data_IF_763652476422
#
_entry.id   IF_763652476422
#
_cell.length_a   1.000
_cell.length_b   1.000
_cell.length_c   1.000
_cell.angle_alpha   90.00
_cell.angle_beta   90.00
_cell.angle_gamma   90.00
#
_symmetry.space_group_name_H-M   'P 1'
#
loop_
_entity.id
_entity.type
_entity.pdbx_description
1 polymer ?
#
# COMPACT_ATOMS: atom_id res chain seq x y z
N UNK A 1 -7.93 0.32 -26.96
CA UNK A 1 -7.62 -1.15 -26.73
C UNK A 1 -6.90 -0.78 -25.25
N UNK A 2 -7.45 -1.71 -24.06
CA UNK A 2 -7.02 -1.27 -22.78
C UNK A 2 -5.99 -1.88 -22.59
N UNK A 3 -4.92 -1.16 -22.69
CA UNK A 3 -3.50 -1.80 -22.02
C UNK A 3 -3.64 -2.29 -20.50
N UNK A 4 -3.98 -3.90 -20.36
CA UNK A 4 -4.03 -4.11 -19.41
C UNK A 4 -2.74 -3.91 -18.23
N UNK A 5 -2.97 -3.79 -17.02
CA UNK A 5 -1.41 -3.60 -16.02
C UNK A 5 -0.73 -4.15 -16.81
N UNK A 6 -0.28 -5.13 -16.85
CA UNK A 6 0.71 -6.40 -17.27
C UNK A 6 1.50 -6.28 -18.08
N UNK A 7 0.39 -4.84 -19.11
CA UNK A 7 1.29 -4.43 -20.48
C UNK A 7 2.24 -4.02 -21.08
N UNK A 8 3.27 -3.28 -20.25
CA UNK A 8 4.38 -2.85 -20.19
C UNK A 8 6.04 -3.76 -19.30
N UNK A 9 5.04 -4.91 -18.74
CA UNK A 9 6.23 -5.84 -18.04
C UNK A 9 7.20 -6.26 -18.90
N UNK A 10 6.93 -6.53 -20.41
CA UNK A 10 7.96 -7.19 -21.39
C UNK A 10 8.79 -5.90 -22.08
N UNK A 11 8.74 -4.74 -21.36
CA UNK A 11 9.85 -3.79 -20.69
C UNK A 11 11.13 -3.99 -20.39
N UNK A 12 10.84 -4.82 -19.01
CA UNK A 12 12.20 -5.52 -18.78
C UNK A 12 13.10 -6.31 -19.59
N UNK A 13 12.66 -6.94 -20.82
CA UNK A 13 13.45 -7.61 -21.34
C UNK A 13 14.26 -7.10 -22.35
N UNK A 14 14.41 -5.85 -22.38
CA UNK A 14 14.97 -4.54 -23.44
C UNK A 14 16.41 -4.33 -21.91
N UNK A 15 16.12 -4.68 -20.92
CA UNK A 15 17.21 -5.06 -20.00
C UNK A 15 18.34 -5.75 -20.24
N UNK A 16 19.72 -5.15 -20.31
CA UNK A 16 21.13 -6.17 -20.56
C UNK A 16 21.20 -7.13 -19.61
N UNK A 17 20.61 -7.36 -18.37
CA UNK A 17 21.17 -8.46 -18.07
C UNK A 17 19.86 -8.30 -16.46
N UNK A 18 20.03 -9.72 -15.59
CA UNK A 18 19.32 -9.95 -14.76
C UNK A 18 19.26 -9.03 -13.75
N UNK A 19 20.74 -8.74 -13.61
CA UNK A 19 21.07 -6.97 -12.43
C UNK A 19 20.92 -5.98 -12.63
N UNK A 20 20.31 -5.75 -13.97
CA UNK A 20 19.52 -4.49 -14.27
C UNK A 20 18.21 -4.54 -13.53
N UNK A 21 17.31 -5.91 -13.51
CA UNK A 21 16.20 -5.78 -13.17
C UNK A 21 16.22 -6.17 -11.61
N UNK A 22 17.17 -6.38 -11.33
CA UNK A 22 17.46 -6.42 -9.53
C UNK A 22 17.40 -5.45 -9.26
N UNK A 23 18.35 -4.72 -9.86
CA UNK A 23 18.53 -3.14 -9.10
C UNK A 23 17.41 -1.70 -9.16
N UNK A 24 16.48 -2.11 -10.64
CA UNK A 24 15.69 -1.60 -10.26
C UNK A 24 14.48 -2.42 -9.62
N UNK A 25 14.42 -3.51 -8.87
CA UNK A 25 13.45 -3.56 -8.04
C UNK A 25 13.94 -3.21 -6.64
N UNK A 26 14.97 -3.29 -6.55
CA UNK A 26 15.67 -2.73 -5.34
C UNK A 26 15.52 -1.47 -4.73
N UNK A 27 15.87 -0.42 -5.75
CA UNK A 27 15.41 1.16 -5.96
C UNK A 27 13.84 1.26 -5.69
N UNK A 28 13.26 0.65 -6.77
CA UNK A 28 11.63 0.85 -6.12
C UNK A 28 11.46 0.46 -4.64
N UNK A 29 12.00 -0.87 -3.89
CA UNK A 29 11.72 -0.68 -2.56
C UNK A 29 12.05 0.30 -1.78
N UNK A 30 13.26 1.07 -1.73
CA UNK A 30 14.03 1.72 -1.26
C UNK A 30 13.74 2.70 -1.13
N UNK A 31 13.02 3.12 -2.28
CA UNK A 31 12.49 4.66 -2.59
C UNK A 31 10.69 4.76 -2.44
N UNK A 32 9.96 3.33 -1.68
CA UNK A 32 8.74 3.25 -1.87
C UNK A 32 8.31 4.48 -0.69
N UNK A 33 8.71 5.05 0.09
CA UNK A 33 8.04 5.75 1.04
C UNK A 33 8.21 6.94 0.06
N UNK A 34 9.34 8.00 -0.65
CA UNK A 34 9.98 8.94 -1.13
C UNK A 34 9.50 9.05 -2.74
N UNK A 35 9.26 7.85 -3.07
CA UNK A 35 9.35 8.45 -4.44
C UNK A 35 10.37 8.19 -5.37
N UNK A 36 10.80 7.70 -6.80
CA UNK A 36 11.67 7.33 -7.28
C UNK A 36 12.05 9.31 -7.76
N UNK A 37 13.68 9.05 -7.55
CA UNK A 37 14.19 10.99 -7.81
C UNK A 37 14.41 10.72 -9.00
N UNK A 38 14.86 12.01 -9.89
CA UNK A 38 15.08 12.17 -11.46
C UNK A 38 16.79 11.20 -11.50
N UNK A 39 17.76 11.05 -10.91
CA UNK A 39 18.77 10.30 -10.95
C UNK A 39 18.30 8.58 -10.83
N UNK A 40 17.53 8.20 -10.32
CA UNK A 40 17.23 6.80 -10.18
C UNK A 40 16.40 6.29 -11.72
N UNK A 41 15.63 7.43 -11.81
CA UNK A 41 14.40 7.66 -13.08
C UNK A 41 15.47 7.42 -14.38
N UNK A 42 16.43 8.26 -14.55
CA UNK A 42 17.45 8.32 -15.57
C UNK A 42 18.28 6.95 -15.64
N UNK A 43 18.46 6.73 -14.84
CA UNK A 43 19.84 5.03 -14.78
C UNK A 43 18.84 3.82 -15.03
N UNK A 44 17.14 3.97 -14.75
CA UNK A 44 16.07 2.78 -15.07
C UNK A 44 16.02 2.81 -16.45
N UNK A 45 15.88 4.48 -17.25
CA UNK A 45 15.48 4.61 -18.36
C UNK A 45 16.64 4.10 -19.14
N UNK A 46 17.88 4.26 -19.04
CA UNK A 46 19.32 3.81 -19.77
C UNK A 46 19.26 2.73 -19.80
N UNK A 47 18.82 1.98 -18.75
CA UNK A 47 19.07 0.26 -18.72
C UNK A 47 18.13 -0.21 -19.23
N UNK A 48 16.93 0.03 -19.72
CA UNK A 48 15.70 -0.05 -20.37
C UNK A 48 16.05 0.40 -21.83
N UNK A 49 16.51 1.45 -22.23
CA UNK A 49 16.71 1.82 -23.33
C UNK A 49 15.46 2.55 -23.76
N UNK A 50 14.76 3.16 -22.83
CA UNK A 50 13.61 3.75 -22.95
C UNK A 50 14.29 5.71 -23.60
N UNK A 51 13.33 5.62 -24.80
CA UNK A 51 13.42 7.39 -25.19
C UNK A 51 12.60 7.93 -24.32
N UNK A 52 11.16 7.63 -24.07
CA UNK A 52 10.54 9.02 -23.05
C UNK A 52 9.95 8.24 -21.70
N UNK A 53 9.46 8.94 -20.52
CA UNK A 53 9.06 8.48 -19.27
C UNK A 53 7.56 7.89 -19.26
N UNK A 54 6.64 7.87 -20.65
CA UNK A 54 5.50 7.60 -21.01
C UNK A 54 5.75 5.94 -20.90
N UNK A 55 6.32 5.46 -21.24
CA UNK A 55 6.25 3.89 -21.12
C UNK A 55 7.19 3.76 -19.58
N UNK A 56 7.95 4.32 -18.81
CA UNK A 56 8.28 4.14 -17.29
C UNK A 56 7.81 4.21 -16.39
N UNK A 57 6.77 5.17 -15.93
CA UNK A 57 5.53 5.29 -15.31
C UNK A 57 5.09 4.17 -15.20
N UNK A 58 3.89 3.59 -15.84
CA UNK A 58 3.18 2.44 -16.54
C UNK A 58 3.73 1.23 -15.41
N UNK A 59 5.55 1.34 -16.27
CA UNK A 59 6.24 -0.14 -15.62
C UNK A 59 6.24 0.40 -13.88
N UNK A 60 6.46 1.24 -13.77
CA UNK A 60 6.84 1.19 -12.22
C UNK A 60 5.88 1.21 -11.48
N UNK A 61 4.87 1.47 -11.77
CA UNK A 61 3.47 0.63 -11.02
C UNK A 61 3.32 -0.52 -11.13
N UNK A 62 3.67 -1.57 -12.39
CA UNK A 62 3.35 -2.69 -12.38
C UNK A 62 4.51 -3.55 -11.36
N UNK A 63 5.49 -3.24 -11.35
CA UNK A 63 6.64 -3.80 -10.25
C UNK A 63 6.64 -3.00 -8.77
N UNK A 64 6.22 -1.89 -8.58
CA UNK A 64 5.34 -1.46 -7.46
C UNK A 64 4.40 -2.48 -6.84
N UNK A 65 3.41 -2.77 -7.96
CA UNK A 65 2.33 -3.49 -7.15
C UNK A 65 2.86 -4.87 -6.71
N UNK A 66 3.45 -5.99 -8.01
CA UNK A 66 4.07 -7.00 -7.10
C UNK A 66 4.84 -7.03 -6.40
N UNK A 67 5.67 -5.87 -5.93
CA UNK A 67 6.24 -5.72 -4.89
C UNK A 67 5.51 -6.03 -3.26
N UNK A 68 4.33 -4.59 -3.57
CA UNK A 68 3.77 -5.14 -2.07
C UNK A 68 2.72 -6.00 -2.12
N UNK A 69 2.41 -6.51 -3.05
CA UNK A 69 1.46 -8.17 -3.06
C UNK A 69 2.59 -9.04 -2.58
N UNK A 70 4.28 -8.92 -3.33
CA UNK A 70 4.93 -10.61 -2.70
C UNK A 70 5.31 -10.24 -1.11
N UNK A 71 4.94 -8.62 -0.39
CA UNK A 71 5.67 -8.27 0.86
C UNK A 71 4.41 -8.37 1.97
N UNK A 72 3.06 -7.92 1.14
CA UNK A 72 2.23 -7.26 1.87
C UNK A 72 0.63 -8.51 2.14
N UNK A 73 1.09 -9.22 1.19
CA UNK A 73 -0.78 -10.03 1.68
C UNK A 73 -0.34 -11.82 2.24
N UNK A 74 0.79 -11.66 2.71
CA UNK A 74 2.05 -12.83 2.96
C UNK A 74 1.61 -14.33 2.31
N UNK A 75 1.82 -13.99 0.72
CA UNK A 75 1.81 -14.94 -0.05
C UNK A 75 3.32 -16.03 0.09
N UNK A 76 2.69 -17.62 -0.06
CA UNK A 76 3.67 -17.98 -0.01
C UNK A 76 4.97 -17.93 -1.08
N UNK A 77 5.74 -18.65 -0.64
CA UNK A 77 6.67 -18.89 -2.05
C UNK A 77 6.35 -19.57 -3.16
N UNK A 78 5.36 -20.29 -3.02
CA UNK A 78 5.29 -21.24 -4.22
C UNK A 78 3.57 -20.55 -4.82
N UNK A 79 3.16 -19.40 -4.66
CA UNK A 79 1.85 -18.79 -4.76
C UNK A 79 2.57 -17.66 -5.43
N UNK A 80 3.76 -16.80 -5.46
CA UNK A 80 4.05 -15.70 -6.17
C UNK A 80 4.20 -15.78 -7.61
N UNK A 81 3.89 -16.53 -8.23
CA UNK A 81 3.78 -17.15 -9.90
C UNK A 81 2.78 -16.88 -9.78
N UNK A 82 1.50 -17.25 -9.31
CA UNK A 82 0.02 -17.15 -9.52
C UNK A 82 -0.44 -15.33 -9.43
N UNK A 83 0.44 -14.53 -8.89
CA UNK A 83 0.73 -13.17 -9.12
C UNK A 83 0.51 -12.63 -10.70
N UNK A 84 1.46 -13.25 -11.43
CA UNK A 84 1.04 -13.10 -12.49
C UNK A 84 0.26 -13.49 -13.68
N UNK A 85 -0.88 -13.10 -14.54
CA UNK A 85 -1.86 -13.53 -15.61
C UNK A 85 -0.99 -14.18 -16.46
N UNK A 86 -1.54 -14.90 -17.56
CA UNK A 86 -1.28 -15.57 -18.85
C UNK A 86 -0.59 -14.64 -19.78
N UNK A 87 -0.57 -12.95 -19.75
CA UNK A 87 -0.38 -12.41 -20.88
C UNK A 87 1.44 -11.68 -20.65
N UNK A 88 1.98 -12.66 -19.19
CA UNK A 88 3.06 -12.49 -18.84
C UNK A 88 3.64 -13.34 -19.58
N UNK A 89 4.88 -12.88 -20.22
CA UNK A 89 5.83 -14.10 -20.57
C UNK A 89 6.36 -14.62 -19.67
N UNK A 90 6.51 -16.32 -19.35
CA UNK A 90 6.82 -16.84 -18.96
C UNK A 90 8.16 -17.57 -18.21
N UNK A 91 9.17 -16.74 -19.15
CA UNK A 91 10.47 -16.17 -19.08
C UNK A 91 10.66 -15.31 -17.79
N UNK A 92 9.98 -14.11 -18.07
CA UNK A 92 10.19 -12.86 -17.25
C UNK A 92 8.89 -13.29 -15.80
N UNK A 93 7.53 -13.85 -15.99
CA UNK A 93 7.48 -14.55 -14.90
C UNK A 93 8.17 -15.17 -14.04
N UNK A 94 9.31 -15.83 -14.48
CA UNK A 94 10.37 -16.73 -13.87
C UNK A 94 11.32 -15.99 -13.18
N UNK A 95 11.78 -15.47 -14.28
CA UNK A 95 12.90 -14.14 -13.37
C UNK A 95 12.40 -13.25 -12.15
N UNK A 96 10.95 -12.51 -12.40
CA UNK A 96 10.72 -11.96 -11.28
C UNK A 96 10.32 -12.65 -9.85
N UNK A 97 9.73 -13.96 -10.29
CA UNK A 97 9.56 -15.01 -9.36
C UNK A 97 10.45 -14.98 -8.24
N UNK A 98 11.66 -15.04 -9.19
CA UNK A 98 13.03 -15.97 -8.60
C UNK A 98 13.83 -14.58 -7.93
N UNK A 99 13.81 -13.42 -8.29
CA UNK A 99 14.01 -12.15 -7.54
C UNK A 99 12.85 -11.73 -6.13
N UNK A 100 11.69 -11.71 -6.88
CA UNK A 100 10.95 -11.69 -5.58
C UNK A 100 10.99 -12.39 -4.55
N UNK A 101 11.36 -13.33 -4.89
CA UNK A 101 11.55 -14.54 -3.70
C UNK A 101 12.98 -14.22 -2.81
N UNK A 102 13.59 -13.88 -3.54
CA UNK A 102 14.71 -13.67 -3.07
C UNK A 102 15.10 -12.26 -1.92
N UNK A 103 13.80 -11.40 -2.26
CA UNK A 103 13.88 -10.39 -1.17
C UNK A 103 12.73 -10.43 -0.31
N UNK A 104 11.76 -11.21 -0.53
CA UNK A 104 10.90 -11.29 0.19
C UNK A 104 11.04 -11.30 2.15
N UNK A 105 12.04 -11.39 2.34
CA UNK A 105 12.31 -12.13 3.87
C UNK A 105 12.84 -10.94 4.24
N UNK A 106 13.70 -10.36 3.39
CA UNK A 106 14.73 -8.52 3.88
C UNK A 106 13.26 -7.48 4.17
N UNK A 107 12.67 -7.52 3.38
CA UNK A 107 11.37 -6.80 2.51
C UNK A 107 10.30 -7.11 3.40
N UNK A 108 10.13 -7.82 3.79
CA UNK A 108 9.02 -8.16 4.82
C UNK A 108 9.25 -7.71 6.26
N UNK A 109 10.32 -8.12 6.56
CA UNK A 109 10.98 -7.90 7.81
C UNK A 109 11.21 -6.06 7.87
N UNK A 110 11.52 -5.22 6.68
CA UNK A 110 11.90 -4.14 6.83
C UNK A 110 10.27 -3.15 6.71
N UNK A 111 9.24 -3.92 5.95
CA UNK A 111 7.72 -3.43 6.26
C UNK A 111 7.08 -3.73 7.71
N UNK A 112 7.67 -5.13 8.26
CA UNK A 112 6.98 -4.98 9.92
C UNK A 112 7.87 -3.64 10.69
N UNK A 113 9.61 -3.36 10.92
CA UNK A 113 9.64 -2.60 11.43
C UNK A 113 8.89 -0.65 10.73
N UNK A 114 8.79 -0.52 9.75
CA UNK A 114 7.93 0.54 9.19
C UNK A 114 6.70 0.14 9.56
N UNK A 115 5.73 -0.51 10.04
CA UNK A 115 4.51 -0.59 10.54
C UNK A 115 4.25 -0.35 11.91
N UNK A 116 5.30 -0.72 12.35
CA UNK A 116 5.82 -0.33 13.82
C UNK A 116 6.16 1.23 14.39
N UNK A 117 5.75 1.82 12.72
CA UNK A 117 5.71 3.22 13.10
C UNK A 117 4.42 4.17 13.14
N UNK A 118 3.11 3.11 12.80
CA UNK A 118 1.76 3.80 12.95
C UNK A 118 1.56 4.45 14.18
N UNK A 119 1.40 5.80 14.55
CA UNK A 119 0.96 6.06 15.67
C UNK A 119 -0.75 5.46 15.97
N UNK A 120 -0.86 4.95 17.56
CA UNK A 120 -2.05 4.49 17.24
C UNK A 120 -3.00 5.41 18.70
N UNK A 121 -4.24 5.09 18.33
CA UNK A 121 -4.88 6.44 18.71
C UNK A 121 -5.23 5.03 20.35
N UNK A 122 -4.27 6.00 21.39
CA UNK A 122 -4.79 6.03 22.99
C UNK A 122 -5.84 6.40 23.66
N UNK A 123 -6.00 7.77 23.41
CA UNK A 123 -6.98 7.92 24.20
C UNK A 123 -7.79 9.35 23.17
N UNK A 124 -8.85 9.73 23.43
CA UNK A 124 -9.79 11.07 22.67
C UNK A 124 -10.10 11.80 23.99
N UNK A 125 -10.25 13.13 24.06
CA UNK A 125 -11.12 13.65 24.89
C UNK A 125 -11.68 15.03 24.08
N UNK A 126 -12.51 15.44 24.16
CA UNK A 126 -13.31 16.45 23.78
C UNK A 126 -13.69 17.61 24.75
N UNK A 127 -13.83 18.78 24.44
CA UNK A 127 -14.49 20.51 25.27
C UNK A 127 -14.93 20.88 24.31
N UNK A 128 -16.04 21.93 24.86
CA UNK A 128 -17.07 22.74 24.17
C UNK A 128 -16.09 24.23 24.12
N UNK A 129 -16.36 24.40 23.53
CA UNK A 129 -15.24 26.22 23.79
C UNK A 129 -16.92 26.78 24.27
N UNK A 130 -17.31 27.07 25.66
CA UNK A 130 -17.92 28.27 25.91
C UNK A 130 -17.72 29.76 25.41
N UNK A 131 -18.43 29.83 24.40
CA UNK A 131 -18.28 31.26 23.71
C UNK A 131 -19.42 32.23 24.69
N UNK A 132 -18.77 33.03 25.26
CA UNK A 132 -19.20 33.90 26.03
C UNK A 132 -19.66 35.29 25.01
N UNK A 133 -20.60 34.78 24.38
CA UNK A 133 -21.19 35.89 23.68
C UNK A 133 -22.28 35.89 22.27
N UNK A 134 -23.29 36.38 21.81
CA UNK A 134 -24.66 35.61 21.81
C UNK A 134 -24.68 35.38 20.21
N UNK A 135 -23.89 35.53 19.60
CA UNK A 135 -23.54 35.48 17.93
C UNK A 135 -22.75 34.13 17.18
N UNK A 136 -22.08 32.90 18.45
CA UNK A 136 -21.41 32.33 17.84
C UNK A 136 -21.45 30.68 17.67
N UNK A 137 -21.89 29.91 16.40
CA UNK A 137 -21.57 28.41 16.60
C UNK A 137 -20.48 27.72 17.59
N UNK A 138 -21.53 26.78 18.09
CA UNK A 138 -20.25 26.28 18.90
C UNK A 138 -19.55 25.26 18.09
N UNK A 139 -18.16 25.29 18.93
CA UNK A 139 -16.77 24.61 18.23
C UNK A 139 -16.30 23.64 19.57
N UNK A 140 -16.69 22.45 18.55
CA UNK A 140 -16.02 21.38 19.79
C UNK A 140 -14.14 21.55 19.62
N UNK A 141 -13.61 21.21 20.95
CA UNK A 141 -11.89 21.13 20.51
C UNK A 141 -12.11 19.62 21.01
N UNK A 142 -11.03 18.55 20.23
CA UNK A 142 -10.93 17.34 20.40
C UNK A 142 -9.76 17.45 20.33
N UNK A 143 -9.08 16.29 21.53
CA UNK A 143 -7.97 15.86 21.78
C UNK A 143 -7.06 14.72 21.33
N UNK A 144 -6.34 14.41 20.82
CA UNK A 144 -5.91 13.15 20.40
C UNK A 144 -4.77 12.62 21.14
N UNK A 145 -4.63 11.54 21.80
CA UNK A 145 -3.39 11.01 22.32
C UNK A 145 -2.66 9.48 21.31
N UNK A 146 -1.83 9.84 20.66
CA UNK A 146 -1.39 9.05 19.74
C UNK A 146 0.05 8.79 20.35
N UNK A 147 0.11 6.71 20.31
CA UNK A 147 1.50 6.19 20.79
C UNK A 147 1.88 5.40 19.79
N UNK A 148 3.30 5.38 20.06
CA UNK A 148 4.02 4.61 19.01
C UNK A 148 4.55 3.26 19.35
N UNK A 149 4.42 2.03 19.00
CA UNK A 149 4.77 0.81 19.48
C UNK A 149 6.54 0.35 19.63
N UNK A 150 6.92 1.57 19.03
CA UNK A 150 8.13 1.14 18.94
C UNK A 150 9.48 1.78 19.79
N UNK A 151 8.99 2.11 20.84
CA UNK A 151 9.39 2.49 21.93
C UNK A 151 9.20 2.44 23.07
N UNK A 152 10.83 1.41 23.89
CA UNK A 152 10.26 1.36 25.56
C UNK A 152 10.07 2.36 26.48
N UNK A 153 10.54 3.89 25.69
CA UNK A 153 10.44 5.09 26.12
C UNK A 153 9.33 5.79 25.20
N UNK A 154 7.86 5.20 24.77
CA UNK A 154 6.91 5.94 23.85
C UNK A 154 6.53 7.18 24.57
N UNK A 155 7.18 8.50 23.66
CA UNK A 155 6.90 9.50 23.42
C UNK A 155 4.98 9.55 22.87
N UNK A 156 4.23 10.16 23.81
CA UNK A 156 3.07 9.95 23.37
C UNK A 156 2.91 11.58 22.53
N UNK A 157 1.98 11.64 21.83
CA UNK A 157 1.88 12.18 20.51
C UNK A 157 0.46 13.24 20.67
N UNK A 158 0.20 14.52 21.20
CA UNK A 158 -1.16 14.95 21.40
C UNK A 158 -1.31 16.17 20.23
N UNK A 159 -2.65 15.34 19.86
CA UNK A 159 -2.93 16.22 18.78
C UNK A 159 -4.27 17.00 19.24
N UNK A 160 -4.27 18.39 18.94
CA UNK A 160 -5.38 19.32 19.56
C UNK A 160 -5.89 20.12 18.20
N UNK A 161 -7.09 19.93 17.56
CA UNK A 161 -8.17 20.83 16.89
C UNK A 161 -9.26 20.93 17.29
N UNK A 162 -10.24 21.64 16.27
CA UNK A 162 -11.41 22.33 16.71
C UNK A 162 -12.20 21.75 15.21
N UNK A 163 -13.52 21.67 15.57
CA UNK A 163 -14.39 21.05 14.47
C UNK A 163 -15.83 22.09 14.56
N UNK A 164 -16.05 22.11 13.67
CA UNK A 164 -17.42 23.05 13.52
C UNK A 164 -18.72 21.77 13.71
N UNK A 165 -19.88 21.65 13.72
CA UNK A 165 -20.85 20.77 13.51
C UNK A 165 -21.00 20.04 12.34
N UNK A 166 -21.18 21.18 11.16
CA UNK A 166 -20.88 20.69 9.90
C UNK A 166 -20.24 19.33 9.46
N UNK A 167 -18.78 20.07 9.81
CA UNK A 167 -17.64 19.41 10.15
C UNK A 167 -17.45 17.61 10.59
N UNK A 168 -17.92 17.81 12.06
CA UNK A 168 -17.50 16.73 12.90
C UNK A 168 -18.90 16.05 12.72
N UNK A 169 -20.02 16.45 11.42
CA UNK A 169 -21.41 15.19 11.09
C UNK A 169 -20.28 14.42 10.16
N UNK A 170 -19.67 15.23 9.20
CA UNK A 170 -19.39 14.67 8.14
C UNK A 170 -18.16 13.54 8.55
N UNK A 171 -17.25 13.82 9.35
CA UNK A 171 -16.40 12.83 9.88
C UNK A 171 -16.91 11.60 10.48
N UNK A 172 -18.13 11.78 11.18
CA UNK A 172 -19.16 10.49 11.56
C UNK A 172 -19.36 9.91 10.63
N UNK A 173 -19.85 10.31 9.47
CA UNK A 173 -20.45 9.29 8.19
C UNK A 173 -19.21 9.33 7.65
N UNK A 174 -18.16 9.40 7.69
CA UNK A 174 -16.55 8.83 7.22
C UNK A 174 -16.48 7.38 7.63
N UNK A 175 -16.83 7.66 9.34
CA UNK A 175 -16.30 6.60 9.67
C UNK A 175 -17.32 5.50 10.13
N UNK A 176 -18.79 6.08 10.25
CA UNK A 176 -19.59 4.97 9.81
C UNK A 176 -19.23 3.96 8.35
N UNK A 177 -18.82 4.95 7.44
CA UNK A 177 -18.26 3.93 5.92
C UNK A 177 -17.75 3.18 6.10
N UNK A 178 -16.17 3.91 6.98
CA UNK A 178 -14.92 2.93 7.29
C UNK A 178 -15.14 1.43 8.09
N UNK A 179 -16.14 1.84 9.17
CA UNK A 179 -16.57 0.31 9.90
C UNK A 179 -17.16 -0.54 9.14
N UNK A 180 -18.28 0.07 8.36
CA UNK A 180 -19.35 -0.97 7.38
C UNK A 180 -18.07 -1.42 5.95
N UNK A 181 -17.15 -0.77 5.80
CA UNK A 181 -16.36 -1.78 4.82
C UNK A 181 -15.03 -2.59 5.53
N UNK A 182 -14.34 -2.25 7.07
CA UNK A 182 -13.68 -3.52 7.59
C UNK A 182 -14.95 -4.41 8.56
N UNK A 183 -15.97 -4.39 8.05
CA UNK A 183 -17.14 -5.52 9.02
C UNK A 183 -17.23 -6.03 7.90
N UNK A 184 -17.30 -5.72 6.63
CA UNK A 184 -17.73 -6.72 5.31
C UNK A 184 -16.24 -7.50 4.88
N UNK A 185 -15.69 -6.79 5.04
CA UNK A 185 -14.12 -7.59 4.88
C UNK A 185 -13.97 -9.00 5.37
N UNK A 186 -14.73 -9.33 6.44
CA UNK A 186 -14.82 -10.46 7.27
C UNK A 186 -15.75 -11.71 6.59
N UNK A 187 -16.47 -11.29 5.85
CA UNK A 187 -17.78 -12.43 5.27
C UNK A 187 -17.03 -12.76 3.96
N UNK A 188 -16.18 -12.21 3.08
CA UNK A 188 -15.37 -13.35 1.76
C UNK A 188 -14.80 -14.47 1.95
N UNK A 189 -14.74 -14.41 3.53
CA UNK A 189 -13.77 -15.67 3.71
C UNK A 189 -14.48 -17.02 4.56
N UNK A 190 -15.89 -16.63 4.45
CA UNK A 190 -16.62 -18.14 4.40
C UNK A 190 -17.86 -18.37 3.89
N UNK A 191 -18.03 -19.49 2.91
CA UNK A 191 -19.27 -19.88 2.65
C UNK A 191 -20.23 -19.40 1.71
N UNK A 192 -19.48 -20.49 0.65
CA UNK A 192 -20.59 -21.20 -0.22
C UNK A 192 -19.88 -22.56 -1.06
N UNK A 193 -20.15 -23.85 0.15
CA UNK A 193 -19.66 -24.73 -0.65
C UNK A 193 -21.18 -25.35 -0.36
N UNK A 194 -22.21 -25.09 -1.04
CA UNK A 194 -23.27 -26.32 -0.64
C UNK A 194 -23.39 -26.83 -2.10
N UNK A 195 -23.12 -28.33 -2.31
CA UNK A 195 -23.67 -29.19 -2.95
C UNK A 195 -25.26 -29.63 -3.66
N UNK A 196 -24.92 -29.50 -4.81
CA UNK A 196 -26.30 -30.24 -5.94
C UNK A 196 -25.81 -31.01 -7.06
N UNK A 197 -25.83 -32.01 -6.41
CA UNK A 197 -25.65 -33.31 -7.35
C UNK A 197 -26.18 -34.54 -6.57
N UNK A 198 -27.60 -34.98 -6.85
CA UNK A 198 -28.67 -35.65 -7.07
C UNK A 198 -29.56 -35.81 -8.21
N UNK A 199 -29.92 -36.86 -9.35
CA UNK A 199 -30.81 -36.85 -10.33
C UNK A 199 -29.94 -36.74 -11.55
N UNK A 200 -29.90 -37.67 -12.29
CA UNK A 200 -30.70 -39.15 -13.00
C UNK A 200 -30.12 -40.20 -12.74
#
# INVERSE_FOLDING_TARGET
MEQTLWGHLPLLVRSNSKDSVEYILQALWRTRKTGLDSADRLIIRDMLQLQNDSDLDPLLVCLRMLIRRCVCENINRDEIQKLFPSEVLPELQRLLTLLLQKFQREWREDAIKDQAVLPRLKAMTWDMVDQNEELTDPVAVINLKLQNDTQSHSKELEVKFQLAKDTLETMLKSMYCIRDQLSNLGESSNGHFSQDANGV
#
